data_IF_491672419944
#
_entry.id   IF_491672419944
#
_cell.length_a   1.000
_cell.length_b   1.000
_cell.length_c   1.000
_cell.angle_alpha   90.00
_cell.angle_beta   90.00
_cell.angle_gamma   90.00
#
_symmetry.space_group_name_H-M   'P 1'
#
loop_
_entity.id
_entity.type
_entity.pdbx_description
1 polymer ?
#
# COMPACT_ATOMS: atom_id res chain seq x y z
N UNK A 1 -9.03 13.99 -3.18
CA UNK A 1 -9.40 12.58 -2.88
C UNK A 1 -8.05 12.10 -1.84
N UNK A 2 -8.90 11.06 -1.37
CA UNK A 2 -7.19 10.79 -0.44
C UNK A 2 -7.81 9.19 -0.45
N UNK A 3 -6.39 8.43 -0.89
CA UNK A 3 -6.59 6.87 -1.58
C UNK A 3 -5.89 6.14 -0.45
N UNK A 4 -5.82 5.59 0.30
CA UNK A 4 -4.72 4.38 1.24
C UNK A 4 -3.94 3.53 0.61
N UNK A 5 -3.59 2.79 0.29
CA UNK A 5 -3.00 1.09 -0.07
C UNK A 5 -2.10 0.52 0.05
N UNK A 6 -2.82 -0.69 0.44
CA UNK A 6 -1.44 -2.01 0.97
C UNK A 6 -0.70 -2.33 -0.01
N UNK A 7 0.13 -3.23 0.26
CA UNK A 7 1.45 -3.39 -0.59
C UNK A 7 0.46 -4.14 -2.01
N UNK A 8 -0.07 -5.13 -1.60
CA UNK A 8 -0.65 -6.23 -2.56
C UNK A 8 -1.16 -5.28 -4.03
N UNK A 9 -2.08 -4.45 -4.29
CA UNK A 9 -2.60 -3.93 -5.35
C UNK A 9 -1.03 -3.30 -5.89
N UNK A 10 -0.29 -2.68 -5.03
CA UNK A 10 0.64 -1.81 -5.80
C UNK A 10 1.77 -2.63 -6.54
N UNK A 11 2.19 -3.93 -6.07
CA UNK A 11 2.85 -5.49 -6.41
C UNK A 11 1.94 -5.72 -7.61
N UNK A 12 0.47 -6.06 -7.95
CA UNK A 12 -0.16 -6.74 -9.07
C UNK A 12 -0.48 -5.92 -10.09
N UNK A 13 -0.75 -4.29 -9.90
CA UNK A 13 -0.20 -3.37 -11.20
C UNK A 13 0.85 -3.06 -11.46
N UNK A 14 2.07 -3.01 -10.56
CA UNK A 14 3.11 -3.25 -11.45
C UNK A 14 3.18 -4.23 -12.16
N UNK A 15 3.65 -5.78 -11.80
CA UNK A 15 3.48 -6.82 -12.59
C UNK A 15 2.85 -6.87 -13.57
N UNK A 16 1.48 -6.12 -13.60
CA UNK A 16 0.43 -5.91 -15.26
C UNK A 16 1.60 -4.96 -16.31
N UNK A 17 2.27 -4.16 -15.45
CA UNK A 17 2.59 -3.12 -16.22
C UNK A 17 1.74 -1.81 -16.34
N UNK A 18 1.08 -1.65 -15.47
CA UNK A 18 -0.56 -1.07 -14.90
C UNK A 18 -0.41 0.33 -13.80
N UNK A 19 0.74 0.31 -13.62
CA UNK A 19 0.51 0.98 -12.02
C UNK A 19 0.20 2.39 -12.53
N UNK A 20 0.36 3.23 -13.58
CA UNK A 20 -0.10 4.15 -13.84
C UNK A 20 -1.58 4.20 -13.69
N UNK A 21 -2.20 3.22 -13.60
CA UNK A 21 -3.73 3.59 -13.22
C UNK A 21 -4.07 4.16 -12.21
N UNK A 22 -2.96 4.16 -11.16
CA UNK A 22 -3.48 4.69 -9.87
C UNK A 22 -3.19 6.08 -9.94
N UNK A 23 -2.23 6.37 -10.88
CA UNK A 23 -2.32 8.17 -11.05
C UNK A 23 -3.08 8.39 -11.77
N UNK A 24 -4.11 7.67 -12.87
CA UNK A 24 -5.12 7.99 -13.50
C UNK A 24 -6.35 8.32 -13.25
N UNK A 25 -6.60 7.23 -11.67
CA UNK A 25 -7.26 7.37 -11.02
C UNK A 25 -7.87 8.17 -10.01
N UNK A 26 -6.52 8.15 -9.18
CA UNK A 26 -6.45 8.84 -7.75
C UNK A 26 -5.78 10.01 -7.87
N UNK A 27 -4.91 10.50 -8.92
CA UNK A 27 -3.60 11.85 -8.54
C UNK A 27 -2.48 11.18 -7.76
N UNK A 28 -3.05 11.06 -6.61
CA UNK A 28 -2.42 11.03 -5.08
C UNK A 28 -2.55 9.41 -4.51
N UNK A 29 -1.74 8.20 -4.49
CA UNK A 29 -2.48 7.36 -3.41
C UNK A 29 -1.08 7.44 -2.19
N UNK A 30 -1.40 6.96 -0.54
CA UNK A 30 -0.88 7.58 0.34
C UNK A 30 -0.73 5.82 0.69
N UNK A 31 0.39 5.61 1.26
CA UNK A 31 1.09 4.28 1.87
C UNK A 31 1.43 4.22 3.24
N UNK A 32 1.43 3.62 4.25
CA UNK A 32 1.84 3.63 5.63
C UNK A 32 3.24 3.10 5.60
N UNK A 33 4.05 3.38 6.75
CA UNK A 33 5.80 2.63 6.41
C UNK A 33 5.96 1.37 5.98
N UNK A 34 4.79 0.59 6.73
CA UNK A 34 5.03 -0.99 6.30
C UNK A 34 5.19 -1.45 5.08
N UNK A 35 4.05 -0.74 4.64
CA UNK A 35 3.41 -0.69 3.08
C UNK A 35 5.01 -0.83 2.65
N UNK A 36 5.58 0.46 2.97
CA UNK A 36 7.05 0.94 1.84
C UNK A 36 7.89 -0.08 2.63
N UNK A 37 8.10 -0.22 3.45
CA UNK A 37 9.18 -1.34 3.96
C UNK A 37 9.05 -2.59 3.07
N UNK A 38 7.50 -3.13 3.16
CA UNK A 38 7.28 -4.57 2.16
C UNK A 38 7.84 -4.33 0.62
N UNK A 39 7.49 -3.01 -0.08
CA UNK A 39 7.57 -2.73 -1.39
C UNK A 39 8.78 -1.99 -2.18
N UNK A 40 9.44 -1.46 -1.25
CA UNK A 40 11.16 -0.52 -1.48
C UNK A 40 11.93 -1.79 -1.13
N UNK A 41 11.88 -2.45 0.45
CA UNK A 41 12.62 -3.13 0.57
C UNK A 41 12.98 -4.42 0.58
N UNK A 42 12.26 -4.52 -0.03
CA UNK A 42 11.77 -6.53 -0.93
C UNK A 42 13.08 -6.46 -1.56
N UNK A 43 14.01 -7.49 -0.94
CA UNK A 43 15.42 -7.78 -1.43
C UNK A 43 15.22 -8.93 -2.13
N UNK A 44 13.97 -9.76 -2.84
CA UNK A 44 13.87 -10.46 -3.88
C UNK A 44 13.31 -10.28 -5.29
N UNK A 45 13.09 -8.61 -5.03
CA UNK A 45 12.52 -8.31 -6.74
C UNK A 45 13.40 -6.68 -6.25
N UNK A 46 14.52 -6.21 -7.02
CA UNK A 46 14.82 -5.40 -7.05
C UNK A 46 14.31 -4.35 -7.64
N UNK A 47 14.45 -4.85 -9.61
CA UNK A 47 13.15 -3.48 -10.20
C UNK A 47 12.15 -3.60 -9.45
N UNK A 48 11.57 -3.81 -9.11
CA UNK A 48 9.99 -3.76 -8.70
C UNK A 48 10.29 -2.68 -7.79
N UNK A 49 11.02 -2.92 -6.74
CA UNK A 49 11.38 -2.07 -5.22
C UNK A 49 12.10 -0.35 -6.40
N UNK A 50 12.90 -0.27 -7.02
CA UNK A 50 12.92 0.96 -7.68
C UNK A 50 12.11 1.49 -9.12
N UNK A 51 11.27 0.72 -9.55
CA UNK A 51 9.88 1.31 -10.01
C UNK A 51 8.91 1.67 -8.94
N UNK A 52 8.82 1.50 -7.96
CA UNK A 52 7.49 1.38 -7.48
C UNK A 52 8.18 2.82 -6.35
N UNK A 53 9.82 2.86 -5.80
CA UNK A 53 10.11 3.82 -5.07
C UNK A 53 10.26 5.13 -6.11
N UNK A 54 10.43 5.14 -7.22
CA UNK A 54 10.32 6.54 -8.88
C UNK A 54 8.97 6.73 -8.78
N UNK A 55 8.22 6.45 -8.31
CA UNK A 55 6.64 6.83 -8.70
C UNK A 55 5.96 7.94 -7.89
N UNK A 56 6.30 9.50 -7.94
CA UNK A 56 6.04 10.61 -7.14
C UNK A 56 4.54 10.44 -6.87
N UNK A 57 3.72 9.55 -7.41
CA UNK A 57 2.27 9.62 -7.13
C UNK A 57 2.13 8.99 -5.78
N UNK A 58 3.04 7.94 -5.48
CA UNK A 58 3.11 7.04 -4.34
C UNK A 58 4.12 8.08 -2.96
N UNK A 59 2.77 8.20 -2.44
CA UNK A 59 3.81 9.19 -1.08
C UNK A 59 3.55 8.20 0.12
N UNK A 60 4.49 8.33 1.33
CA UNK A 60 4.65 7.83 2.35
C UNK A 60 3.68 8.42 3.52
N UNK A 61 2.85 7.99 4.41
CA UNK A 61 2.39 8.72 5.44
C UNK A 61 2.67 7.80 6.62
N UNK A 62 3.65 8.59 7.85
CA UNK A 62 4.01 7.47 9.20
C UNK A 62 2.35 7.34 9.53
N UNK A 63 2.71 6.23 10.25
CA UNK A 63 1.54 5.67 11.05
C UNK A 63 1.65 5.92 12.76
N UNK A 64 1.11 6.10 13.77
CA UNK A 64 1.38 5.84 15.17
C UNK A 64 2.42 4.43 15.48
N UNK A 65 3.26 4.84 16.09
CA UNK A 65 4.00 3.73 16.11
C UNK A 65 3.57 2.47 17.31
N UNK A 66 2.46 3.20 18.13
CA UNK A 66 1.56 2.05 18.70
C UNK A 66 0.74 1.41 17.89
N UNK A 67 1.56 0.74 16.98
CA UNK A 67 0.46 -0.06 16.08
C UNK A 67 -0.11 -1.81 16.72
N UNK A 68 -1.68 -1.60 17.21
CA UNK A 68 -2.08 -2.13 17.82
C UNK A 68 -1.94 -3.79 17.84
N UNK A 69 -1.95 -4.55 18.85
CA UNK A 69 -2.09 -5.93 18.77
C UNK A 69 -3.08 -6.34 17.63
N UNK A 70 -3.16 -6.54 16.51
CA UNK A 70 -3.76 -6.86 15.18
C UNK A 70 -4.34 -8.65 15.23
N UNK A 71 -5.13 -9.15 15.15
CA UNK A 71 -5.26 -10.32 15.32
C UNK A 71 -4.20 -11.38 14.15
N UNK A 72 -4.26 -12.58 14.28
CA UNK A 72 -3.13 -13.17 13.49
C UNK A 72 -3.61 -13.33 11.60
N UNK A 73 -4.39 -13.54 11.42
CA UNK A 73 -5.15 -13.20 9.82
C UNK A 73 -4.74 -11.95 9.72
N UNK A 74 -4.12 -10.57 9.82
CA UNK A 74 -4.25 -9.39 9.09
C UNK A 74 -2.05 -9.43 9.04
N UNK A 75 -1.48 -9.10 8.41
CA UNK A 75 -0.31 -8.53 8.02
C UNK A 75 -0.41 -6.99 8.66
N UNK A 76 0.79 -6.30 9.05
CA UNK A 76 1.02 -5.27 9.49
C UNK A 76 1.20 -4.34 8.22
N UNK A 77 1.18 -4.81 7.26
CA UNK A 77 1.20 -3.48 6.27
C UNK A 77 -0.48 -3.18 5.81
N UNK A 78 -1.61 -4.07 5.83
CA UNK A 78 -2.83 -4.15 5.76
C UNK A 78 -3.47 -3.33 6.89
N UNK A 79 -3.03 -4.00 8.28
CA UNK A 79 -3.26 -2.93 9.73
C UNK A 79 -2.90 -1.89 9.48
N UNK A 80 -1.93 -1.22 9.15
CA UNK A 80 -1.51 0.03 8.87
C UNK A 80 -2.33 0.59 7.93
N UNK A 81 -2.49 0.11 7.29
CA UNK A 81 -3.25 0.89 6.11
C UNK A 81 -4.51 0.99 6.27
N UNK A 82 -5.31 0.26 6.57
CA UNK A 82 -6.60 0.40 7.46
C UNK A 82 -6.38 1.62 8.68
N UNK A 83 -5.71 1.50 9.58
CA UNK A 83 -5.38 2.30 10.18
C UNK A 83 -5.22 4.05 9.94
N UNK A 84 -4.15 4.08 8.67
CA UNK A 84 -4.07 5.46 8.12
C UNK A 84 -5.23 6.00 7.56
N UNK A 85 -5.89 4.91 6.82
CA UNK A 85 -7.27 5.11 6.23
C UNK A 85 -7.96 5.83 6.96
N UNK A 86 -8.45 5.68 8.10
CA UNK A 86 -9.42 5.59 9.60
C UNK A 86 -8.62 6.72 9.40
N UNK A 87 -7.48 7.33 10.13
CA UNK A 87 -6.91 8.25 10.49
C UNK A 87 -7.37 9.56 9.32
N UNK A 88 -6.77 9.65 8.43
CA UNK A 88 -6.81 10.73 7.26
C UNK A 88 -8.33 10.79 6.58
N UNK A 89 -9.81 10.15 7.36
CA UNK A 89 -11.03 9.53 6.46
C UNK A 89 -10.53 9.62 5.22
N UNK A 90 -9.72 8.19 4.62
CA UNK A 90 -9.89 8.24 3.39
C UNK A 90 -11.12 8.31 2.89
N UNK A 91 -10.76 8.51 1.13
CA UNK A 91 -12.04 7.95 0.22
C UNK A 91 -12.29 6.98 0.00
N UNK A 92 -10.69 6.02 -0.10
CA UNK A 92 -10.74 4.88 -0.65
C UNK A 92 -9.75 4.35 0.15
N UNK A 93 -9.63 2.69 0.27
CA UNK A 93 -8.53 1.67 0.97
C UNK A 93 -8.71 0.69 -0.32
N UNK A 94 -7.28 0.62 -0.65
CA UNK A 94 -6.55 -0.41 -1.48
C UNK A 94 -6.35 -1.37 -0.57
N UNK A 95 -7.06 -2.76 -0.96
CA UNK A 95 -6.71 -4.14 -0.16
C UNK A 95 -6.99 -5.02 -1.31
N UNK A 96 -5.89 -6.05 -1.33
CA UNK A 96 -6.00 -7.12 -1.64
C UNK A 96 -6.63 -8.37 -0.71
N UNK A 97 -7.63 -8.86 -0.80
CA UNK A 97 -8.80 -9.67 0.27
C UNK A 97 -8.15 -11.45 -0.58
N UNK A 98 -6.54 -12.09 -0.62
CA UNK A 98 -6.30 -13.03 -0.80
C UNK A 98 -6.91 -14.15 -0.33
N UNK A 99 -8.07 -14.03 0.24
CA UNK A 99 -9.31 -14.95 0.88
C UNK A 99 -10.34 -15.27 0.24
N UNK A 100 -10.78 -14.17 -0.55
CA UNK A 100 -11.99 -13.86 -1.61
C UNK A 100 -11.85 -14.74 -2.63
N UNK A 101 -10.66 -15.52 -2.76
CA UNK A 101 -10.17 -16.33 -3.89
C UNK A 101 -10.54 -18.07 -4.08
N UNK A 102 -11.32 -18.09 -3.02
CA UNK A 102 -12.17 -19.62 -2.78
C UNK A 102 -14.30 -19.92 -2.60
#
# INVERSE_FOLDING_TARGET
>A
MKVVSNSSPLIILYKCGRLDLLQQLFGVVLIPEAVQQEVVHNTKDRQQSEAISRCDFIQIHPTPAQSFTFSHRIDRGEAEAILLSTLLKADYLLLDDKRAQK
#
